data_IF_825356492740
#
_entry.id   IF_825356492740
#
_cell.length_a   1.000
_cell.length_b   1.000
_cell.length_c   1.000
_cell.angle_alpha   90.00
_cell.angle_beta   90.00
_cell.angle_gamma   90.00
#
_symmetry.space_group_name_H-M   'P 1'
#
loop_
_entity.id
_entity.type
_entity.pdbx_description
1 polymer ?
#
# COMPACT_ATOMS: atom_id res chain seq x y z
N UNK A 1 14.50 10.48 18.92
CA UNK A 1 15.59 9.61 18.72
C UNK A 1 14.50 8.56 17.88
N UNK A 2 13.14 8.55 18.21
CA UNK A 2 12.13 7.42 17.49
C UNK A 2 12.34 7.43 16.11
N UNK A 3 12.27 8.96 15.81
CA UNK A 3 12.09 9.43 14.33
C UNK A 3 12.73 8.84 13.49
N UNK A 4 14.17 8.86 13.65
CA UNK A 4 15.58 8.65 13.07
C UNK A 4 15.46 6.68 12.64
N UNK A 5 14.86 6.17 13.62
CA UNK A 5 15.26 4.63 13.70
C UNK A 5 14.02 4.25 13.00
N UNK A 6 12.69 4.79 13.05
CA UNK A 6 11.78 4.90 12.00
C UNK A 6 12.25 5.03 10.67
N UNK A 7 12.87 6.60 10.37
CA UNK A 7 13.10 6.83 8.97
C UNK A 7 14.00 5.35 8.45
N UNK A 8 14.94 5.33 9.26
CA UNK A 8 16.09 4.48 8.57
C UNK A 8 15.59 2.76 7.86
N UNK A 9 14.27 2.36 9.09
CA UNK A 9 13.59 0.88 8.73
C UNK A 9 12.93 1.06 7.35
N UNK A 10 12.38 2.42 7.62
CA UNK A 10 11.74 2.12 6.02
C UNK A 10 12.08 2.82 4.87
N UNK A 11 13.83 3.35 4.73
CA UNK A 11 14.56 3.35 3.93
C UNK A 11 15.62 2.25 3.59
N UNK A 12 15.54 1.42 4.87
CA UNK A 12 16.32 -0.08 4.53
C UNK A 12 14.80 -0.83 3.59
N UNK A 13 14.11 -1.17 3.79
CA UNK A 13 13.06 -1.67 3.27
C UNK A 13 12.82 -1.33 1.98
N UNK A 14 12.85 -0.10 1.31
CA UNK A 14 12.59 0.42 0.17
C UNK A 14 13.41 -0.21 -0.70
N UNK A 15 14.74 0.37 0.12
CA UNK A 15 16.06 -0.14 -0.86
C UNK A 15 16.42 -1.30 -0.94
N UNK A 16 16.12 -2.25 -0.15
CA UNK A 16 15.95 -4.03 -0.23
C UNK A 16 15.13 -4.49 -1.57
N UNK A 17 13.68 -3.82 -1.33
CA UNK A 17 12.83 -4.17 -1.97
C UNK A 17 12.67 -3.49 -3.87
N UNK A 18 13.93 -2.65 -3.55
CA UNK A 18 14.48 -2.18 -5.36
C UNK A 18 15.51 -3.66 -5.43
N UNK A 19 16.44 -3.61 -4.96
CA UNK A 19 17.67 -4.61 -5.17
C UNK A 19 16.91 -6.32 -5.37
N UNK A 20 15.81 -6.62 -4.74
CA UNK A 20 15.41 -7.89 -5.64
C UNK A 20 14.35 -7.64 -6.10
N UNK A 21 13.92 -6.38 -6.82
CA UNK A 21 13.33 -6.19 -7.55
C UNK A 21 14.16 -6.16 -9.31
N UNK A 22 15.08 -6.06 -8.86
CA UNK A 22 16.63 -6.69 -9.94
C UNK A 22 16.65 -7.82 -10.59
N UNK A 23 16.48 -8.75 -9.72
CA UNK A 23 16.67 -10.41 -10.01
C UNK A 23 15.53 -11.18 -9.86
N UNK A 24 14.72 -10.90 -8.86
CA UNK A 24 12.97 -11.53 -9.07
C UNK A 24 12.00 -10.82 -9.05
N UNK A 25 11.45 -10.66 -10.45
CA UNK A 25 10.41 -9.41 -9.92
C UNK A 25 9.30 -9.34 -9.26
N UNK A 26 8.56 -10.90 -9.64
CA UNK A 26 7.72 -11.33 -9.13
C UNK A 26 7.89 -11.73 -7.60
N UNK A 27 8.80 -11.72 -6.91
CA UNK A 27 8.99 -11.74 -5.41
C UNK A 27 9.11 -10.08 -5.44
N UNK A 28 9.93 -9.32 -5.80
CA UNK A 28 9.31 -8.07 -5.38
C UNK A 28 8.29 -7.50 -5.40
N UNK A 29 7.28 -7.67 -6.38
CA UNK A 29 5.69 -7.57 -6.68
C UNK A 29 5.20 -8.42 -4.78
N UNK A 30 5.41 -9.68 -4.44
CA UNK A 30 5.31 -9.71 -3.20
C UNK A 30 4.93 -8.83 -2.01
N UNK A 31 7.04 -8.48 -1.80
CA UNK A 31 6.87 -7.85 -1.15
C UNK A 31 6.74 -6.48 -1.19
N UNK A 32 6.61 -5.66 -1.97
CA UNK A 32 6.16 -4.52 -2.68
C UNK A 32 4.54 -4.64 -1.89
N UNK A 33 3.94 -5.33 -2.47
CA UNK A 33 2.17 -5.54 -1.83
C UNK A 33 1.75 -5.87 0.01
N UNK A 34 3.51 -6.70 0.05
CA UNK A 34 3.19 -7.21 1.73
C UNK A 34 3.06 -5.88 2.25
N UNK A 35 2.10 -5.44 3.36
CA UNK A 35 1.66 -4.26 4.29
C UNK A 35 2.69 -4.23 4.71
N UNK A 36 4.22 -3.61 4.98
CA UNK A 36 4.85 -3.65 5.40
C UNK A 36 4.88 -2.27 6.14
N UNK A 37 4.30 -1.13 5.50
CA UNK A 37 3.81 0.44 6.03
C UNK A 37 3.08 0.24 7.10
N UNK A 38 1.85 -0.91 6.48
CA UNK A 38 0.94 -0.60 7.32
C UNK A 38 1.18 -1.74 8.90
N UNK A 39 2.70 -2.16 8.71
CA UNK A 39 2.30 -3.13 9.85
C UNK A 39 3.54 -2.22 10.59
N UNK A 40 4.12 -1.30 10.04
CA UNK A 40 5.34 -0.05 10.80
C UNK A 40 3.71 0.48 11.54
N UNK A 41 3.54 1.48 10.84
CA UNK A 41 1.71 1.91 11.65
C UNK A 41 0.82 1.25 12.69
N UNK A 42 0.96 -0.42 12.22
CA UNK A 42 0.09 -0.82 13.45
C UNK A 42 0.90 -1.09 14.82
N UNK A 43 2.35 -1.32 14.41
CA UNK A 43 3.03 -1.28 15.73
C UNK A 43 3.05 0.22 16.74
N UNK A 44 3.11 1.32 15.92
CA UNK A 44 3.04 2.00 16.11
C UNK A 44 2.23 2.52 16.86
N UNK A 45 0.77 2.44 16.75
CA UNK A 45 -0.61 2.93 16.86
C UNK A 45 -0.30 1.87 18.19
N UNK A 46 -0.15 1.00 18.00
CA UNK A 46 -0.38 -0.31 19.28
C UNK A 46 0.86 0.02 20.43
N UNK A 47 1.70 0.76 20.58
CA UNK A 47 2.58 1.35 21.28
C UNK A 47 2.25 2.68 21.54
N UNK A 48 1.05 3.10 21.10
CA UNK A 48 0.75 4.80 21.39
C UNK A 48 -0.66 4.51 21.87
N UNK A 49 -1.50 3.83 21.49
CA UNK A 49 -2.64 3.28 22.18
C UNK A 49 -2.74 2.81 23.05
N UNK A 50 -1.38 1.50 24.02
CA UNK A 50 -1.55 0.99 25.09
C UNK A 50 -1.80 -0.55 24.15
N UNK A 51 -2.53 -0.82 23.17
CA UNK A 51 -2.97 -2.21 22.88
C UNK A 51 -4.82 -1.98 22.65
N UNK A 52 -4.97 -0.61 22.70
CA UNK A 52 -6.25 -0.34 22.89
C UNK A 52 -7.15 -1.15 21.05
N UNK A 53 -8.29 -2.41 21.23
CA UNK A 53 -8.60 -3.24 20.65
C UNK A 53 -9.14 -2.80 19.44
N UNK A 54 -10.56 -1.37 20.37
CA UNK A 54 -11.08 -0.72 19.55
C UNK A 54 -10.52 -0.18 18.16
N UNK A 55 -9.07 0.86 18.36
CA UNK A 55 -8.75 1.57 17.35
C UNK A 55 -7.84 0.85 16.43
N UNK A 56 -7.37 -0.59 17.44
CA UNK A 56 -6.66 -1.50 16.07
C UNK A 56 -7.52 -2.39 15.31
N UNK A 57 -8.57 -2.42 15.41
CA UNK A 57 -10.01 -3.49 14.76
C UNK A 57 -10.37 -2.45 14.35
N UNK A 58 -10.55 -1.37 13.93
CA UNK A 58 -10.58 0.20 13.01
C UNK A 58 -9.68 0.33 12.06
N UNK A 59 -8.26 0.19 12.51
CA UNK A 59 -7.05 0.52 12.06
C UNK A 59 -6.99 -0.66 10.66
N UNK A 60 -7.40 -1.74 11.21
CA UNK A 60 -7.04 -3.29 10.15
C UNK A 60 -8.38 -3.53 9.27
N UNK A 61 -9.29 -2.95 9.67
CA UNK A 61 -10.32 -3.12 8.99
C UNK A 61 -10.34 -1.79 7.87
N UNK A 62 -10.07 -0.76 8.17
CA UNK A 62 -9.37 0.50 7.09
C UNK A 62 -8.19 -0.22 5.65
N UNK A 63 -7.25 -1.10 6.96
CA UNK A 63 -6.54 -1.35 6.06
C UNK A 63 -6.50 -2.54 5.16
N UNK A 64 -7.77 -3.41 5.39
CA UNK A 64 -8.44 -4.75 4.68
C UNK A 64 -9.37 -3.77 3.47
N UNK A 65 -10.14 -2.97 3.75
CA UNK A 65 -10.45 -2.46 2.70
C UNK A 65 -9.61 -1.25 1.88
N UNK A 66 -8.62 -0.65 2.47
CA UNK A 66 -7.58 -0.11 1.48
C UNK A 66 -7.16 -1.25 0.12
N UNK A 67 -7.21 -2.80 0.68
CA UNK A 67 -6.67 -3.24 -0.11
C UNK A 67 -7.30 -3.48 -1.42
N UNK A 68 -8.39 -3.18 -1.62
CA UNK A 68 -9.38 -3.29 -2.97
C UNK A 68 -9.10 -2.11 -3.98
N UNK A 69 -8.96 -0.57 -3.63
CA UNK A 69 -8.09 0.24 -4.49
C UNK A 69 -6.87 0.01 -5.21
N UNK A 70 -6.36 -0.66 -4.10
CA UNK A 70 -4.63 -1.34 -4.32
C UNK A 70 -4.77 -2.35 -5.37
N UNK A 71 -5.38 -3.19 -5.36
CA UNK A 71 -5.66 -4.05 -6.16
C UNK A 71 -6.22 -3.67 -7.87
N UNK A 72 -6.90 -2.64 -7.98
CA UNK A 72 -7.49 -1.72 -9.24
C UNK A 72 -6.43 -1.19 -9.67
N UNK A 73 -5.28 -0.58 -9.07
CA UNK A 73 -4.09 0.42 -9.34
C UNK A 73 -3.00 -1.00 -10.04
N UNK A 74 -3.05 -2.20 -9.12
CA UNK A 74 -1.83 -2.75 -9.90
C UNK A 74 -2.52 -3.48 -11.10
N UNK A 75 -3.53 -4.39 -11.01
CA UNK A 75 -4.50 -4.58 -12.19
C UNK A 75 -4.49 -3.74 -13.41
N UNK A 76 -4.71 -2.39 -13.16
CA UNK A 76 -4.71 -2.04 -14.36
C UNK A 76 -3.65 -1.26 -15.15
N UNK A 77 -2.36 -1.20 -13.87
CA UNK A 77 -0.94 -0.95 -13.99
C UNK A 77 -0.56 -1.97 -15.33
N UNK A 78 -0.79 -3.90 -14.55
CA UNK A 78 -0.22 -4.99 -15.62
C UNK A 78 -1.13 -4.58 -16.76
N UNK A 79 -2.19 -4.41 -17.08
CA UNK A 79 -2.69 -4.37 -18.20
C UNK A 79 -2.27 -3.48 -19.24
N UNK A 80 -2.23 -2.18 -18.60
CA UNK A 80 -0.98 -1.26 -19.51
C UNK A 80 -0.03 -1.68 -19.92
N UNK A 81 1.30 -2.09 -19.05
CA UNK A 81 2.37 -2.98 -19.21
C UNK A 81 1.96 -3.84 -20.34
N UNK A 82 1.42 -4.58 -20.28
CA UNK A 82 0.88 -5.51 -21.44
C UNK A 82 0.75 -5.66 -22.69
N UNK A 83 -0.20 -4.28 -22.65
CA UNK A 83 -0.09 -3.14 -24.21
C UNK A 83 1.04 -2.55 -24.64
N UNK A 84 2.29 -2.50 -23.85
CA UNK A 84 3.78 -1.75 -24.43
C UNK A 84 3.52 0.16 -23.92
N UNK A 85 2.59 0.13 -23.41
CA UNK A 85 2.42 1.19 -22.94
C UNK A 85 3.78 2.00 -22.28
N UNK A 86 3.96 3.67 -22.01
CA UNK A 86 5.34 3.81 -21.62
C UNK A 86 4.51 4.78 -19.81
N UNK A 87 5.57 4.42 -19.27
CA UNK A 87 5.19 4.23 -17.73
C UNK A 87 4.55 5.52 -17.41
N UNK A 88 4.80 7.07 -17.98
CA UNK A 88 3.60 7.33 -17.50
C UNK A 88 2.50 7.54 -17.61
N UNK A 89 2.12 7.11 -19.05
CA UNK A 89 0.74 6.54 -19.26
C UNK A 89 0.02 5.36 -18.32
N UNK A 90 0.71 4.36 -18.21
CA UNK A 90 0.95 3.51 -17.22
C UNK A 90 0.73 3.88 -15.81
N UNK A 91 1.01 4.98 -15.32
CA UNK A 91 1.06 5.51 -13.76
C UNK A 91 -0.26 6.57 -13.72
N UNK A 92 -0.56 7.43 -14.94
CA UNK A 92 -1.55 7.85 -14.94
C UNK A 92 -3.06 7.87 -15.14
N UNK A 93 -2.97 6.60 -15.98
CA UNK A 93 -4.30 5.54 -15.80
C UNK A 93 -4.07 4.76 -14.85
N UNK A 94 -3.72 3.80 -14.23
CA UNK A 94 -3.26 3.87 -12.70
C UNK A 94 -4.06 4.55 -11.33
N UNK A 95 -3.10 5.39 -11.77
CA UNK A 95 -4.01 6.51 -10.63
C UNK A 95 -5.25 7.16 -10.47
N UNK A 96 -5.13 7.20 -11.56
CA UNK A 96 -7.43 7.65 -12.10
C UNK A 96 -7.70 6.30 -11.45
N UNK A 97 -7.69 5.15 -12.14
CA UNK A 97 -8.36 3.62 -11.85
C UNK A 97 -8.27 4.07 -10.11
N UNK A 98 -7.51 4.35 -9.34
CA UNK A 98 -7.44 3.91 -7.90
C UNK A 98 -8.25 4.81 -7.07
N UNK A 99 -8.22 6.16 -7.97
CA UNK A 99 -9.09 7.53 -7.09
C UNK A 99 -10.56 7.03 -7.31
N UNK A 100 -10.80 6.57 -8.41
CA UNK A 100 -12.22 6.21 -8.75
C UNK A 100 -12.63 5.06 -7.94
N UNK A 101 -11.58 4.22 -7.65
CA UNK A 101 -12.27 3.07 -6.94
C UNK A 101 -12.25 3.50 -5.58
N UNK A 102 -11.55 4.32 -4.52
CA UNK A 102 -11.43 5.16 -3.73
C UNK A 102 -12.75 6.01 -3.34
N UNK A 103 -12.83 6.79 -4.42
CA UNK A 103 -14.10 7.26 -4.27
C UNK A 103 -15.60 6.85 -4.59
N UNK A 104 -15.65 5.63 -4.79
CA UNK A 104 -16.63 4.61 -4.71
C UNK A 104 -16.98 4.36 -3.30
N UNK A 105 -15.51 3.52 -3.28
CA UNK A 105 -15.36 2.75 -1.83
C UNK A 105 -15.29 4.10 -0.50
N UNK A 106 -15.31 5.46 -0.25
CA UNK A 106 -15.44 5.95 0.66
C UNK A 106 -17.23 6.22 0.71
N UNK A 107 -17.54 6.41 -0.80
CA UNK A 107 -18.78 6.45 -1.00
C UNK A 107 -19.83 5.30 -0.03
N UNK A 108 -19.12 4.18 -0.45
CA UNK A 108 -20.03 3.10 0.47
C UNK A 108 -19.94 2.58 1.33
N UNK A 109 -19.06 3.55 2.07
CA UNK A 109 -18.46 3.30 4.10
C UNK A 109 -19.00 4.99 4.59
N UNK A 110 -19.20 5.53 3.77
CA UNK A 110 -20.28 6.59 4.59
C UNK A 110 -20.73 6.36 5.20
N UNK A 111 -21.08 6.42 7.00
CA UNK A 111 -22.32 6.12 7.82
C UNK A 111 -23.63 7.32 7.27
N UNK A 112 -24.68 6.49 6.87
CA UNK A 112 -25.63 6.80 6.65
C UNK A 112 -26.03 7.50 8.46
#
# INVERSE_FOLDING_TARGET
>A
MQFVIKLALAVLVILLCTQIARTRPTLAGLIAVMPLTGLLVMLWIYSDCQGNPVRMSQYTLGAVWGILPSIVFFGSAYMCFRKGMSLGWVLGVSSIAWILAALVHQYFLRPR
#
